data_IF_452373507653
#
_entry.id   IF_452373507653
#
_cell.length_a   1.000
_cell.length_b   1.000
_cell.length_c   1.000
_cell.angle_alpha   90.00
_cell.angle_beta   90.00
_cell.angle_gamma   90.00
#
_symmetry.space_group_name_H-M   'P 1'
#
loop_
_entity.id
_entity.type
_entity.pdbx_description
1 polymer ?
#
# COMPACT_ATOMS: atom_id res chain seq x y z
N UNK A 1 -29.23 -25.34 -32.34
CA UNK A 1 -28.24 -24.86 -31.56
C UNK A 1 -26.61 -25.61 -32.65
N UNK A 2 -26.15 -25.00 -33.19
CA UNK A 2 -24.80 -25.71 -33.21
C UNK A 2 -24.01 -25.89 -32.70
N UNK A 3 -23.25 -27.54 -32.96
CA UNK A 3 -22.32 -27.85 -32.33
C UNK A 3 -20.56 -27.02 -32.76
N UNK A 4 -20.76 -26.33 -33.31
CA UNK A 4 -19.82 -25.39 -33.47
C UNK A 4 -19.42 -24.41 -32.23
N UNK A 5 -20.86 -24.13 -31.73
CA UNK A 5 -21.06 -22.62 -31.30
C UNK A 5 -20.87 -23.00 -29.58
N UNK A 6 -21.62 -23.89 -28.82
CA UNK A 6 -21.08 -24.55 -28.33
C UNK A 6 -19.86 -25.57 -27.40
N UNK A 7 -18.68 -25.77 -28.75
CA UNK A 7 -17.78 -25.92 -28.63
C UNK A 7 -16.95 -24.87 -28.35
N UNK A 8 -16.69 -23.83 -29.35
CA UNK A 8 -16.38 -22.13 -29.01
C UNK A 8 -16.47 -22.08 -27.67
N UNK A 9 -17.56 -22.04 -27.24
CA UNK A 9 -18.18 -21.45 -25.94
C UNK A 9 -17.39 -22.00 -24.58
N UNK A 10 -17.52 -23.33 -24.44
CA UNK A 10 -17.14 -24.14 -23.49
C UNK A 10 -15.27 -24.05 -23.61
N UNK A 11 -14.71 -23.90 -25.19
CA UNK A 11 -13.35 -23.71 -24.99
C UNK A 11 -12.78 -22.40 -24.23
N UNK A 12 -13.49 -21.68 -24.67
CA UNK A 12 -13.80 -20.01 -24.10
C UNK A 12 -13.67 -20.13 -22.24
N UNK A 13 -14.63 -20.90 -21.77
CA UNK A 13 -14.83 -20.28 -20.59
C UNK A 13 -14.02 -21.16 -19.89
N UNK A 14 -13.65 -22.85 -20.24
CA UNK A 14 -12.38 -23.26 -19.55
C UNK A 14 -11.05 -22.72 -19.79
N UNK A 15 -10.66 -21.95 -20.83
CA UNK A 15 -9.60 -20.46 -20.69
C UNK A 15 -9.83 -19.74 -20.07
N UNK A 16 -11.14 -19.24 -20.07
CA UNK A 16 -10.54 -18.13 -18.81
C UNK A 16 -10.73 -18.36 -17.37
N UNK A 17 -11.25 -19.62 -17.14
CA UNK A 17 -11.41 -20.42 -15.80
C UNK A 17 -9.67 -20.73 -15.12
N UNK A 18 -9.05 -21.19 -16.33
CA UNK A 18 -7.50 -21.36 -16.23
C UNK A 18 -6.52 -20.23 -16.26
N UNK A 19 -6.98 -19.13 -16.69
CA UNK A 19 -6.80 -17.85 -16.39
C UNK A 19 -7.00 -17.13 -15.10
N UNK A 20 -8.60 -17.46 -14.27
CA UNK A 20 -8.21 -17.00 -13.22
C UNK A 20 -7.45 -17.38 -12.12
N UNK A 21 -7.49 -19.18 -12.20
CA UNK A 21 -6.96 -19.67 -11.10
C UNK A 21 -5.50 -19.62 -11.16
N UNK A 22 -4.89 -19.08 -12.28
CA UNK A 22 -3.30 -18.91 -12.37
C UNK A 22 -3.50 -17.00 -11.66
N UNK A 23 -4.15 -16.54 -12.07
CA UNK A 23 -4.03 -14.90 -11.55
C UNK A 23 -4.68 -14.91 -9.73
N UNK A 24 -5.02 -15.87 -9.25
CA UNK A 24 -5.44 -16.24 -7.92
C UNK A 24 -4.48 -16.68 -6.77
N UNK A 25 -4.20 -17.50 -7.44
CA UNK A 25 -2.58 -18.09 -7.72
C UNK A 25 -1.62 -17.07 -7.49
N UNK A 26 -1.22 -16.56 -8.81
CA UNK A 26 -0.42 -15.23 -8.05
C UNK A 26 -0.53 -14.39 -7.41
N UNK A 27 -2.08 -13.67 -7.04
CA UNK A 27 -2.55 -13.13 -5.88
C UNK A 27 -1.38 -13.24 -4.48
N UNK A 28 -2.29 -14.98 -4.46
CA UNK A 28 -1.81 -15.42 -3.24
C UNK A 28 -0.72 -15.72 -2.92
N UNK A 29 0.37 -15.67 -3.53
CA UNK A 29 1.81 -15.78 -3.68
C UNK A 29 2.20 -14.08 -3.37
N UNK A 30 1.80 -13.42 -3.80
CA UNK A 30 2.27 -12.18 -3.31
C UNK A 30 1.36 -12.00 -2.36
N UNK A 31 0.76 -12.02 -1.80
CA UNK A 31 0.03 -11.43 -0.19
C UNK A 31 1.39 -12.80 0.75
N UNK A 32 1.21 -13.70 0.26
CA UNK A 32 2.46 -14.69 0.98
C UNK A 32 3.61 -13.92 0.91
N UNK A 33 4.10 -13.43 0.36
CA UNK A 33 5.49 -12.38 0.17
C UNK A 33 5.48 -11.60 1.12
N UNK A 34 4.55 -10.54 0.93
CA UNK A 34 4.18 -9.09 1.29
C UNK A 34 3.95 -9.41 3.03
N UNK A 35 3.46 -10.98 3.22
CA UNK A 35 3.12 -11.12 4.63
C UNK A 35 4.15 -11.79 5.48
N UNK A 36 5.41 -12.43 4.85
CA UNK A 36 6.55 -12.65 5.41
C UNK A 36 7.54 -11.51 5.29
N UNK A 37 7.39 -10.59 4.47
CA UNK A 37 8.34 -9.46 4.56
C UNK A 37 7.87 -8.23 5.84
N UNK A 38 6.86 -8.35 5.90
CA UNK A 38 6.54 -7.54 7.19
C UNK A 38 6.49 -8.30 8.17
N UNK A 39 6.80 -9.93 8.46
CA UNK A 39 7.20 -10.77 9.74
C UNK A 39 8.80 -10.19 10.08
N UNK A 40 9.56 -10.94 8.83
CA UNK A 40 11.00 -9.87 8.71
C UNK A 40 10.79 -8.66 9.31
N UNK A 41 10.68 -7.74 8.70
CA UNK A 41 10.68 -6.34 9.25
C UNK A 41 10.52 -6.24 10.51
N UNK A 42 9.60 -6.69 11.21
CA UNK A 42 9.43 -7.11 13.04
C UNK A 42 10.66 -7.54 13.40
N UNK A 43 10.76 -8.35 13.49
CA UNK A 43 12.23 -9.18 13.59
C UNK A 43 13.24 -8.58 13.40
N UNK A 44 13.37 -7.62 12.34
CA UNK A 44 14.73 -6.83 12.16
C UNK A 44 14.77 -5.58 13.01
N UNK A 45 13.30 -5.33 13.40
CA UNK A 45 13.17 -3.93 14.12
C UNK A 45 13.03 -4.26 15.77
N UNK A 46 12.82 -5.23 15.97
CA UNK A 46 13.42 -5.52 17.47
C UNK A 46 14.05 -4.83 18.15
N UNK A 47 15.73 -4.82 17.82
CA UNK A 47 17.12 -4.40 18.31
C UNK A 47 16.97 -2.96 18.00
N UNK A 48 15.87 -2.33 17.14
CA UNK A 48 16.18 -0.98 16.80
C UNK A 48 14.94 -0.36 18.15
N UNK A 49 13.99 -1.21 18.44
CA UNK A 49 13.06 -0.80 19.23
C UNK A 49 13.76 -0.48 21.02
N UNK A 50 14.32 -1.79 20.98
CA UNK A 50 14.97 -2.02 22.35
C UNK A 50 16.79 -0.28 22.96
N UNK A 51 16.79 -0.02 21.62
CA UNK A 51 17.79 0.90 21.78
C UNK A 51 17.31 2.33 21.93
N UNK A 52 16.09 2.23 20.74
CA UNK A 52 15.10 3.39 20.85
C UNK A 52 14.65 3.91 22.62
N UNK A 53 13.99 2.66 22.92
CA UNK A 53 13.35 2.54 24.34
C UNK A 53 14.16 2.93 25.14
N UNK A 54 15.64 2.18 25.10
CA UNK A 54 17.03 2.30 26.29
C UNK A 54 16.80 4.37 26.35
N UNK A 55 16.91 5.21 25.25
CA UNK A 55 16.96 5.97 25.49
C UNK A 55 15.76 7.28 26.16
N UNK A 56 15.20 6.61 26.62
CA UNK A 56 14.10 6.88 27.87
C UNK A 56 13.59 8.16 28.09
N UNK A 57 13.10 8.47 26.81
CA UNK A 57 12.07 9.37 26.14
C UNK A 57 10.82 8.87 25.97
N UNK A 58 9.79 10.08 26.60
CA UNK A 58 8.31 9.48 25.81
C UNK A 58 7.95 9.93 24.64
N UNK A 59 8.92 10.05 23.06
CA UNK A 59 8.58 10.66 21.92
C UNK A 59 9.22 9.27 21.29
N UNK A 60 10.33 8.59 22.15
CA UNK A 60 11.10 7.51 21.19
C UNK A 60 10.03 6.27 22.25
N UNK A 61 9.62 6.34 23.02
CA UNK A 61 8.72 4.70 23.47
C UNK A 61 7.20 5.01 22.57
N UNK A 62 6.36 6.31 22.27
CA UNK A 62 5.72 6.41 21.34
C UNK A 62 5.95 6.04 19.89
N UNK A 63 6.94 6.50 19.45
CA UNK A 63 7.29 6.46 18.17
C UNK A 63 7.53 4.69 18.11
N UNK A 64 8.12 3.77 18.58
CA UNK A 64 8.45 2.42 18.42
C UNK A 64 7.11 2.20 18.67
N UNK A 65 6.16 2.26 19.51
CA UNK A 65 4.54 1.51 19.17
C UNK A 65 3.51 2.25 18.05
N UNK A 66 3.92 2.99 17.38
CA UNK A 66 3.30 3.78 15.73
C UNK A 66 3.76 2.73 14.84
N UNK A 67 5.52 2.48 15.25
CA UNK A 67 6.04 1.72 13.85
C UNK A 67 5.69 0.39 13.98
N UNK A 68 5.56 -0.16 15.31
CA UNK A 68 4.96 -1.80 15.02
C UNK A 68 3.89 -1.81 15.03
N UNK A 69 2.39 -0.73 15.98
CA UNK A 69 1.42 -0.86 14.96
C UNK A 69 1.22 -0.98 13.37
N UNK A 70 1.62 0.10 12.80
CA UNK A 70 1.53 -0.20 11.42
C UNK A 70 2.07 -1.55 10.85
N UNK A 71 3.37 -1.71 11.06
CA UNK A 71 3.63 -3.30 10.76
C UNK A 71 2.79 -4.64 11.19
N UNK A 72 2.14 -4.31 12.17
CA UNK A 72 1.43 -5.30 12.65
C UNK A 72 0.16 -5.45 12.00
N UNK A 73 -0.15 -3.90 11.74
CA UNK A 73 -1.95 -3.71 10.63
C UNK A 73 -1.40 -4.42 9.31
N UNK A 74 -0.45 -3.98 8.77
CA UNK A 74 -0.52 -4.38 7.35
C UNK A 74 -0.19 -6.02 7.34
N UNK A 75 1.02 -6.12 8.14
CA UNK A 75 0.85 -8.23 8.76
C UNK A 75 -0.58 -8.81 8.86
N UNK A 76 -1.54 -8.02 9.24
CA UNK A 76 -3.14 -8.48 9.57
C UNK A 76 -3.31 -8.45 8.32
N UNK A 77 -3.49 -7.08 7.86
CA UNK A 77 -4.13 -7.15 6.08
C UNK A 77 -3.80 -8.43 4.89
N UNK A 78 -2.27 -8.54 5.28
CA UNK A 78 -1.61 -9.38 3.87
C UNK A 78 -2.00 -11.05 4.66
N UNK A 79 -2.01 -11.00 5.64
CA UNK A 79 -2.34 -12.40 6.41
C UNK A 79 -4.20 -12.63 5.96
N UNK A 80 -5.07 -11.75 6.51
CA UNK A 80 -6.50 -11.85 6.24
C UNK A 80 -6.57 -12.01 4.61
N UNK A 81 -6.31 -11.05 3.19
CA UNK A 81 -5.84 -11.16 2.08
C UNK A 81 -5.66 -12.84 1.85
N UNK A 82 -4.62 -13.47 2.06
CA UNK A 82 -3.99 -14.54 1.52
C UNK A 82 -4.77 -15.56 1.84
N UNK A 83 -6.01 -15.66 3.50
CA UNK A 83 -6.55 -16.46 3.41
C UNK A 83 -7.60 -16.44 2.83
N UNK A 84 -8.49 -15.41 2.85
CA UNK A 84 -9.61 -15.48 1.38
C UNK A 84 -9.11 -15.63 0.10
N UNK A 85 -8.20 -15.90 -0.10
CA UNK A 85 -7.92 -16.33 -1.86
C UNK A 85 -7.33 -17.69 -1.35
N UNK A 86 -6.64 -18.19 -0.38
CA UNK A 86 -6.84 -19.65 -0.14
C UNK A 86 -8.20 -20.21 -0.32
N UNK A 87 -9.30 -19.74 0.53
CA UNK A 87 -10.35 -20.72 0.82
C UNK A 87 -10.99 -20.81 -0.54
N UNK A 88 -10.97 -20.47 -2.08
CA UNK A 88 -11.30 -20.30 -3.49
C UNK A 88 -12.04 -21.96 -3.29
N UNK A 89 -12.97 -22.02 -4.01
CA UNK A 89 -13.29 -23.20 -4.31
C UNK A 89 -13.57 -23.01 -6.07
N UNK A 90 -13.20 -23.84 -6.98
CA UNK A 90 -13.65 -23.56 -8.27
C UNK A 90 -14.51 -24.61 -8.46
N UNK A 91 -15.10 -25.43 -7.57
CA UNK A 91 -15.99 -26.71 -7.70
C UNK A 91 -17.34 -25.99 -7.71
N UNK A 92 -17.51 -24.66 -7.32
CA UNK A 92 -18.84 -24.22 -7.64
C UNK A 92 -19.74 -24.02 -8.46
N UNK A 93 -20.64 -23.99 -8.77
CA UNK A 93 -21.69 -23.72 -10.22
C UNK A 93 -21.13 -22.51 -10.37
N UNK A 94 -20.86 -22.40 -11.84
CA UNK A 94 -20.00 -21.33 -12.55
C UNK A 94 -20.43 -19.85 -12.46
N UNK A 95 -21.80 -19.71 -12.31
CA UNK A 95 -22.38 -17.86 -12.10
C UNK A 95 -21.96 -17.74 -11.11
N UNK A 96 -21.92 -18.59 -9.48
CA UNK A 96 -21.61 -18.27 -8.19
C UNK A 96 -19.94 -17.98 -8.22
N UNK A 97 -19.36 -18.79 -8.83
CA UNK A 97 -17.93 -18.71 -9.17
C UNK A 97 -17.60 -17.20 -9.59
N UNK A 98 -18.65 -16.79 -10.87
CA UNK A 98 -18.25 -15.57 -11.52
C UNK A 98 -18.42 -14.31 -10.70
N UNK A 99 -19.99 -14.62 -9.73
CA UNK A 99 -19.93 -13.41 -8.90
C UNK A 99 -19.38 -13.37 -7.95
N UNK A 100 -18.50 -13.98 -7.29
CA UNK A 100 -17.63 -13.89 -6.49
C UNK A 100 -16.11 -13.38 -7.19
N UNK A 101 -15.91 -13.67 -8.01
CA UNK A 101 -15.10 -13.11 -9.19
C UNK A 101 -15.22 -11.95 -9.06
N UNK A 102 -16.46 -11.54 -10.12
CA UNK A 102 -16.68 -9.86 -10.11
C UNK A 102 -16.30 -9.10 -8.66
N UNK A 103 -16.60 -9.83 -8.04
CA UNK A 103 -16.55 -8.87 -5.86
C UNK A 103 -14.87 -9.05 -5.80
N UNK A 104 -14.24 -9.69 -6.32
CA UNK A 104 -12.99 -10.26 -5.62
C UNK A 104 -11.61 -8.98 -6.76
N UNK A 105 -12.02 -9.05 -7.59
CA UNK A 105 -11.30 -8.15 -8.58
C UNK A 105 -11.79 -6.15 -8.47
N UNK A 106 -12.55 -5.98 -7.84
CA UNK A 106 -13.66 -5.05 -7.80
C UNK A 106 -12.31 -4.09 -7.11
N UNK A 107 -11.82 -2.68 -7.51
CA UNK A 107 -10.96 -1.97 -7.20
C UNK A 107 -11.85 -0.91 -5.44
N UNK A 108 -10.46 -0.58 -4.36
CA UNK A 108 -10.91 -0.17 -3.47
C UNK A 108 -11.99 -1.34 -2.48
N UNK A 109 -11.36 -2.62 -2.20
CA UNK A 109 -12.07 -3.31 -1.47
C UNK A 109 -11.47 -2.59 0.05
N UNK A 110 -12.88 -2.90 1.09
CA UNK A 110 -12.64 -2.69 2.84
C UNK A 110 -11.19 -3.62 3.09
N UNK A 111 -10.68 -4.25 2.64
CA UNK A 111 -9.17 -4.81 2.80
C UNK A 111 -8.20 -3.61 2.72
N UNK A 112 -8.53 -2.97 1.30
CA UNK A 112 -7.25 -2.20 0.49
C UNK A 112 -7.40 -0.71 1.57
N UNK A 113 -8.81 -0.81 2.04
CA UNK A 113 -9.29 0.53 3.01
C UNK A 113 -8.75 0.55 4.59
N UNK A 114 -8.23 -0.54 4.97
CA UNK A 114 -7.66 -1.20 6.14
C UNK A 114 -6.39 -1.08 5.87
N UNK A 115 -5.55 -0.54 5.00
CA UNK A 115 -3.87 -0.52 4.59
C UNK A 115 -4.12 0.54 5.10
N UNK A 116 -4.43 1.70 5.09
CA UNK A 116 -4.78 3.06 5.42
C UNK A 116 -3.97 3.70 6.60
N UNK A 117 -4.75 2.88 7.92
CA UNK A 117 -4.30 3.47 9.38
C UNK A 117 -3.04 2.87 9.16
N UNK A 118 -2.57 1.46 8.81
CA UNK A 118 -1.41 1.30 8.52
C UNK A 118 -0.38 2.31 8.40
N UNK A 119 -0.69 2.71 7.21
CA UNK A 119 0.62 3.58 6.59
C UNK A 119 0.44 4.97 7.34
N UNK A 120 -0.97 5.57 7.96
CA UNK A 120 -1.04 6.36 9.04
C UNK A 120 -0.05 6.23 9.81
N UNK A 121 0.30 5.04 10.63
CA UNK A 121 0.75 4.49 11.91
C UNK A 121 2.48 4.61 11.54
N UNK A 122 3.10 4.27 10.40
CA UNK A 122 4.55 3.72 10.25
C UNK A 122 4.72 5.96 9.89
N UNK A 123 3.88 6.30 8.68
CA UNK A 123 4.42 7.83 9.23
C UNK A 123 4.32 8.86 10.09
N UNK A 124 3.58 7.91 11.23
CA UNK A 124 3.00 9.04 12.06
C UNK A 124 5.20 8.63 13.45
N UNK A 125 4.70 7.22 13.34
CA UNK A 125 5.93 6.74 13.88
C UNK A 125 7.23 7.00 13.44
N UNK A 126 7.42 6.96 12.20
CA UNK A 126 8.94 7.72 11.44
C UNK A 126 8.95 9.00 11.60
N UNK A 127 7.90 9.73 11.42
CA UNK A 127 8.10 11.62 11.67
C UNK A 127 8.29 11.00 13.63
N UNK A 128 7.92 10.62 14.53
CA UNK A 128 7.52 11.34 15.20
C UNK A 128 9.40 11.80 15.80
N UNK A 129 9.76 12.65 16.54
CA UNK A 129 10.54 13.70 17.50
C UNK A 129 10.65 14.10 18.23
N UNK A 130 11.08 14.55 18.90
CA UNK A 130 10.97 15.96 20.06
C UNK A 130 11.29 17.19 18.89
N UNK A 131 12.33 17.05 18.26
CA UNK A 131 12.77 18.35 17.14
C UNK A 131 11.34 18.11 16.29
N UNK A 132 10.88 17.30 15.80
CA UNK A 132 9.53 17.42 15.03
C UNK A 132 8.57 18.06 15.86
N UNK A 133 8.14 17.71 16.72
CA UNK A 133 7.04 17.44 16.98
C UNK A 133 6.92 19.97 17.51
N UNK A 134 8.23 19.84 18.22
CA UNK A 134 8.50 21.65 18.17
C UNK A 134 8.45 22.39 17.24
N UNK A 135 9.04 21.66 15.70
CA UNK A 135 8.97 22.55 14.53
C UNK A 135 7.68 22.55 13.92
N UNK A 136 6.54 21.30 13.90
CA UNK A 136 5.49 21.44 13.72
C UNK A 136 4.67 22.39 14.61
N UNK A 137 4.91 22.31 15.93
CA UNK A 137 3.89 23.19 16.77
C UNK A 137 4.12 24.58 16.29
N UNK A 138 5.97 24.99 15.93
CA UNK A 138 6.21 26.58 15.52
C UNK A 138 5.26 26.81 14.22
N UNK A 139 5.35 25.72 13.79
CA UNK A 139 4.82 25.67 12.17
C UNK A 139 3.54 26.45 11.98
N UNK A 140 2.62 25.70 12.75
CA UNK A 140 1.05 25.42 13.30
C UNK A 140 0.75 26.69 13.89
N UNK A 141 1.76 27.18 14.53
CA UNK A 141 1.49 28.50 15.27
C UNK A 141 2.00 30.05 14.67
N UNK A 142 2.69 29.75 13.70
CA UNK A 142 3.19 30.32 12.61
C UNK A 142 1.99 31.53 11.42
N UNK A 143 2.08 32.49 11.30
CA UNK A 143 1.67 32.82 10.55
C UNK A 143 1.43 32.97 9.29
N UNK A 144 0.88 31.76 8.36
CA UNK A 144 0.95 31.04 7.10
C UNK A 144 1.27 32.02 5.79
N UNK A 145 2.48 32.38 5.65
CA UNK A 145 2.64 32.61 4.12
C UNK A 145 2.89 31.68 3.45
N UNK A 146 2.11 31.40 3.03
CA UNK A 146 1.26 30.14 2.23
C UNK A 146 2.16 30.15 1.08
N UNK A 147 2.58 31.27 0.04
CA UNK A 147 3.26 31.77 -1.75
C UNK A 147 5.10 31.89 -1.20
N UNK A 148 5.41 32.46 -0.19
CA UNK A 148 6.84 32.22 0.26
C UNK A 148 7.04 30.40 0.45
N UNK A 149 6.41 29.71 1.11
CA UNK A 149 6.82 28.64 1.23
C UNK A 149 6.40 27.63 -0.11
N UNK A 150 5.80 27.98 -1.24
CA UNK A 150 5.43 27.68 -2.24
C UNK A 150 6.70 27.76 -3.53
N UNK A 151 7.32 28.92 -3.16
CA UNK A 151 8.65 29.25 -4.08
C UNK A 151 9.58 28.78 -3.27
N UNK A 152 9.57 28.76 -2.22
CA UNK A 152 10.78 27.62 -1.86
C UNK A 152 10.72 25.82 -2.15
N UNK A 153 9.57 25.63 -2.32
CA UNK A 153 9.30 24.32 -2.17
C UNK A 153 9.78 24.11 -3.60
N UNK A 154 9.05 24.99 -4.88
CA UNK A 154 9.02 24.71 -6.20
C UNK A 154 10.73 25.45 -6.03
N UNK A 155 11.62 26.05 -6.25
CA UNK A 155 12.71 25.83 -6.12
C UNK A 155 13.77 24.64 -5.78
N UNK A 156 13.38 24.00 -4.46
CA UNK A 156 13.97 22.87 -3.68
C UNK A 156 13.27 21.93 -5.02
N UNK A 157 12.29 21.40 -5.22
CA UNK A 157 11.96 20.49 -6.21
C UNK A 157 12.87 20.40 -7.57
N UNK A 158 13.00 21.08 -7.89
CA UNK A 158 13.47 21.87 -9.26
C UNK A 158 14.81 22.16 -9.46
N UNK A 159 15.76 22.15 -8.25
CA UNK A 159 17.40 22.51 -8.45
C UNK A 159 18.70 22.01 -7.77
N UNK A 160 18.84 21.17 -8.75
CA UNK A 160 19.59 19.81 -8.18
C UNK A 160 21.14 19.85 -7.36
N UNK A 161 21.67 21.48 -7.81
CA UNK A 161 22.83 21.80 -7.05
C UNK A 161 22.69 22.41 -5.78
N UNK A 162 21.39 23.16 -5.51
CA UNK A 162 21.21 22.94 -3.73
C UNK A 162 21.06 21.31 -3.15
N UNK A 163 20.76 20.32 -3.15
CA UNK A 163 20.76 18.89 -2.32
C UNK A 163 21.61 19.15 -2.29
N UNK A 164 23.11 18.75 -3.09
CA UNK A 164 24.36 18.65 -2.18
C UNK A 164 25.01 19.78 -1.18
N UNK A 165 24.87 20.58 -1.85
CA UNK A 165 25.02 21.93 -0.88
C UNK A 165 24.45 21.99 0.92
N UNK A 166 23.26 21.38 0.53
CA UNK A 166 22.29 21.44 2.13
C UNK A 166 22.75 20.09 2.49
N UNK A 167 22.70 18.63 2.35
CA UNK A 167 23.52 17.74 2.27
C UNK A 167 24.67 17.98 3.51
N UNK A 168 25.43 18.42 2.79
CA UNK A 168 27.09 18.89 3.46
C UNK A 168 27.04 19.67 4.83
N UNK A 169 26.18 20.99 4.58
CA UNK A 169 25.48 22.05 5.97
C UNK A 169 24.50 21.55 7.11
N UNK A 170 23.49 20.29 6.93
CA UNK A 170 22.52 20.01 7.32
C UNK A 170 22.58 18.98 8.70
N UNK A 171 24.05 18.38 8.68
CA UNK A 171 24.40 17.52 9.73
C UNK A 171 23.85 18.32 11.11
N UNK A 172 24.25 19.18 11.45
CA UNK A 172 24.30 20.45 12.76
C UNK A 172 23.29 21.16 13.14
N UNK A 173 22.62 21.60 11.65
CA UNK A 173 21.86 23.00 12.11
C UNK A 173 20.13 23.18 12.04
N UNK A 174 19.58 21.92 11.23
CA UNK A 174 18.32 21.99 10.77
C UNK A 174 17.09 20.99 10.92
N UNK A 175 16.63 20.14 12.23
CA UNK A 175 16.20 19.13 12.15
C UNK A 175 14.65 19.30 11.37
N UNK A 176 13.80 20.44 11.34
CA UNK A 176 12.73 20.66 10.34
C UNK A 176 13.17 19.54 8.70
N UNK A 177 14.25 20.60 8.49
CA UNK A 177 14.16 20.28 6.73
C UNK A 177 14.79 18.39 6.31
N UNK A 178 15.16 17.88 7.29
CA UNK A 178 15.64 16.49 7.66
C UNK A 178 13.96 15.84 7.65
N UNK A 179 12.96 16.32 8.82
CA UNK A 179 11.93 15.54 8.68
C UNK A 179 11.34 16.03 7.40
N UNK A 180 11.15 17.50 6.99
CA UNK A 180 10.05 17.26 5.83
C UNK A 180 10.77 16.58 4.42
N UNK A 181 11.91 16.43 4.02
CA UNK A 181 12.76 15.18 3.23
C UNK A 181 12.20 14.27 3.27
N UNK A 182 12.01 13.69 4.62
CA UNK A 182 11.90 11.91 4.87
C UNK A 182 10.02 11.82 5.05
N UNK A 183 9.27 12.78 5.07
CA UNK A 183 8.07 12.78 5.63
C UNK A 183 7.65 13.07 3.74
N UNK A 184 8.50 14.15 2.78
CA UNK A 184 7.79 14.08 1.82
C UNK A 184 8.65 12.66 0.80
N UNK A 185 9.45 12.48 1.51
CA UNK A 185 9.80 11.13 0.85
C UNK A 185 8.60 9.82 1.05
N UNK A 186 8.50 9.64 2.28
CA UNK A 186 7.66 8.38 2.41
C UNK A 186 6.08 8.79 2.00
N UNK A 187 5.57 10.10 1.68
CA UNK A 187 4.02 10.44 0.64
C UNK A 187 4.89 10.24 -0.40
N UNK A 188 6.01 10.39 -1.01
CA UNK A 188 6.12 9.85 -2.52
C UNK A 188 6.19 8.70 -2.79
N UNK A 189 7.34 8.02 -2.08
CA UNK A 189 6.89 6.53 -2.21
C UNK A 189 5.24 5.93 -2.02
N UNK A 190 4.74 6.34 -1.16
CA UNK A 190 3.14 5.66 -0.97
C UNK A 190 2.83 6.02 -2.55
N UNK A 191 2.73 7.64 -2.41
CA UNK A 191 1.80 7.77 -3.91
C UNK A 191 2.10 6.77 -5.07
N UNK A 192 3.33 6.48 -5.54
CA UNK A 192 4.50 5.67 -6.45
C UNK A 192 3.84 4.52 -6.32
N UNK A 193 3.66 3.63 -5.32
CA UNK A 193 3.35 2.35 -4.89
C UNK A 193 1.45 2.22 -4.63
N UNK A 194 0.47 3.57 -4.75
CA UNK A 194 -0.92 3.73 -4.78
C UNK A 194 -1.40 3.76 -6.22
N UNK A 195 -0.51 4.41 -7.39
CA UNK A 195 -0.29 4.57 -8.88
C UNK A 195 0.48 2.98 -9.37
N UNK A 196 1.02 2.54 -8.84
CA UNK A 196 1.42 1.30 -9.49
C UNK A 196 0.63 0.19 -9.08
N UNK A 197 0.04 0.46 -8.11
CA UNK A 197 -1.37 -0.82 -7.50
C UNK A 197 -2.49 -0.67 -8.21
N UNK A 198 -2.68 1.05 -8.72
CA UNK A 198 -4.12 0.98 -9.91
C UNK A 198 -3.69 1.41 -10.49
N UNK A 199 -2.05 0.86 -11.41
CA UNK A 199 -1.96 0.54 -12.73
C UNK A 199 -2.20 -0.72 -12.76
N UNK A 200 -1.51 -1.90 -11.95
CA UNK A 200 -1.69 -2.87 -12.46
C UNK A 200 -2.97 -3.67 -12.27
N UNK A 201 -4.33 -3.13 -11.55
CA UNK A 201 -5.32 -3.15 -11.28
C UNK A 201 -5.96 -2.98 -13.06
N UNK A 202 -5.81 -1.72 -13.27
CA UNK A 202 -6.05 -1.36 -14.74
C UNK A 202 -5.63 -2.67 -15.97
N UNK A 203 -4.63 -2.86 -16.14
CA UNK A 203 -3.81 -3.73 -16.83
C UNK A 203 -4.40 -5.35 -16.98
N UNK A 204 -4.35 -5.69 -15.27
CA UNK A 204 -4.39 -6.90 -15.19
C UNK A 204 -6.11 -7.50 -14.54
N UNK A 205 -6.59 -7.32 -13.67
CA UNK A 205 -7.61 -6.85 -12.39
C UNK A 205 -9.09 -6.76 -13.21
N UNK A 206 -9.03 -5.07 -13.92
CA UNK A 206 -10.19 -4.90 -14.65
C UNK A 206 -10.43 -6.25 -15.68
N UNK A 207 -9.49 -6.30 -16.74
CA UNK A 207 -10.36 -7.29 -17.99
C UNK A 207 -10.60 -8.53 -17.34
N UNK A 208 -10.44 -8.82 -16.59
CA UNK A 208 -10.82 -10.49 -15.66
C UNK A 208 -12.52 -9.82 -14.89
N UNK A 209 -12.44 -9.41 -14.26
CA UNK A 209 -13.59 -8.66 -13.69
C UNK A 209 -15.03 -8.16 -14.65
N UNK A 210 -14.52 -7.73 -15.86
CA UNK A 210 -15.25 -7.46 -16.64
C UNK A 210 -15.00 -8.26 -17.97
N UNK A 211 -15.02 -9.31 -17.95
CA UNK A 211 -15.27 -10.72 -18.62
C UNK A 211 -15.87 -11.70 -17.63
N UNK A 212 -15.87 -11.48 -16.30
CA UNK A 212 -16.45 -12.04 -15.85
C UNK A 212 -18.74 -11.27 -15.48
N UNK A 213 -18.43 -10.41 -15.88
CA UNK A 213 -19.52 -9.41 -15.76
C UNK A 213 -19.89 -9.54 -16.85
N UNK A 214 -19.75 -9.78 -17.99
CA UNK A 214 -20.49 -10.24 -19.29
C UNK A 214 -21.16 -11.29 -19.22
N UNK A 215 -20.21 -12.42 -19.01
CA UNK A 215 -20.41 -14.17 -18.85
C UNK A 215 -21.49 -14.53 -17.78
N UNK A 216 -21.94 -13.55 -16.58
CA UNK A 216 -22.89 -13.27 -15.26
C UNK A 216 -23.99 -12.74 -16.54
N UNK A 217 -23.85 -11.64 -17.24
CA UNK A 217 -25.28 -11.16 -17.85
C UNK A 217 -25.27 -12.16 -19.16
N UNK A 218 -24.55 -13.31 -19.70
CA UNK A 218 -24.65 -14.32 -20.97
C UNK A 218 -25.60 -15.36 -20.03
N UNK A 219 -25.25 -15.28 -18.47
CA UNK A 219 -26.11 -16.52 -18.34
C UNK A 219 -27.74 -16.00 -17.08
N UNK A 220 -27.18 -15.16 -17.31
CA UNK A 220 -29.01 -14.58 -16.76
C UNK A 220 -29.89 -14.00 -17.27
N UNK A 221 -29.63 -13.82 -18.75
CA UNK A 221 -30.51 -13.44 -20.10
C UNK A 221 -30.98 -14.74 -20.40
#
# INVERSE_FOLDING_TARGET
MNNSKISQDTNGMGSFIDKLKREDNNLQKIFKILKITYIVLLIIYIPIFYFEIEKGGLFQVVKVVFIALGFSTFLFVFAYAQKKIKKISYAEPTLILLKKTEKRYRPFHLLDLASIPAFIFLVIGLGLSKKTFLATKEFFSSDLNLSAYLIEARQFLFSGEHWFKMLAKTVNEFPMIIVFMVTGMLIFIFVISFLAGYLLWVSKYKPIRDNALELIKEIEN
#
